data_IF_025720432743
#
_entry.id   IF_025720432743
#
_cell.length_a   1.000
_cell.length_b   1.000
_cell.length_c   1.000
_cell.angle_alpha   90.00
_cell.angle_beta   90.00
_cell.angle_gamma   90.00
#
_symmetry.space_group_name_H-M   'P 1'
#
loop_
_entity.id
_entity.type
_entity.pdbx_description
1 polymer ?
#
# COMPACT_ATOMS: atom_id res chain seq x y z
N UNK A 1 -6.25 -15.34 1.77
CA UNK A 1 -7.03 -14.11 1.31
C UNK A 1 -8.55 -14.24 1.03
N UNK A 2 -9.45 -13.64 1.65
CA UNK A 2 -10.82 -14.14 1.23
C UNK A 2 -11.20 -13.83 -0.42
N UNK A 3 -12.07 -14.43 -1.14
CA UNK A 3 -12.67 -14.35 -1.83
C UNK A 3 -13.35 -12.96 -2.28
N UNK A 4 -14.20 -12.39 -1.32
CA UNK A 4 -14.62 -11.14 -1.27
C UNK A 4 -13.53 -9.66 -1.36
N UNK A 5 -12.48 -10.58 -0.42
CA UNK A 5 -11.22 -9.68 -0.84
C UNK A 5 -10.45 -9.25 -2.26
N UNK A 6 -10.82 -10.67 -2.65
CA UNK A 6 -9.89 -10.99 -4.03
C UNK A 6 -10.66 -10.19 -4.90
N UNK A 7 -12.11 -9.67 -4.91
CA UNK A 7 -12.99 -9.13 -6.23
C UNK A 7 -12.74 -7.80 -5.59
N UNK A 8 -12.67 -7.21 -4.22
CA UNK A 8 -12.39 -5.72 -4.07
C UNK A 8 -11.29 -5.21 -4.66
N UNK A 9 -9.96 -5.77 -4.90
CA UNK A 9 -8.40 -5.36 -5.28
C UNK A 9 -8.75 -5.82 -6.50
N UNK A 10 -9.76 -6.87 -7.55
CA UNK A 10 -9.53 -6.64 -8.80
C UNK A 10 -10.41 -5.37 -9.14
N UNK A 11 -11.40 -5.27 -8.50
CA UNK A 11 -12.17 -3.53 -9.15
C UNK A 11 -11.37 -2.55 -8.86
N UNK A 12 -10.39 -2.54 -7.76
CA UNK A 12 -9.43 -1.37 -7.56
C UNK A 12 -8.32 -1.45 -8.39
N UNK A 13 -7.64 -2.96 -9.23
CA UNK A 13 -6.80 -2.45 -10.12
C UNK A 13 -7.80 -2.30 -11.41
N UNK A 14 -8.71 -2.32 -11.82
CA UNK A 14 -9.57 -1.92 -12.71
C UNK A 14 -9.86 -0.63 -12.98
N UNK A 15 -10.00 0.30 -11.90
CA UNK A 15 -10.28 1.62 -11.62
C UNK A 15 -9.32 2.34 -11.60
N UNK A 16 -7.80 2.02 -11.05
CA UNK A 16 -6.81 2.22 -10.96
C UNK A 16 -5.96 2.19 -12.80
N UNK A 17 -6.74 1.25 -13.72
CA UNK A 17 -6.34 1.03 -14.91
C UNK A 17 -7.07 2.13 -15.64
N UNK A 18 -7.99 2.87 -15.51
CA UNK A 18 -9.37 3.82 -15.78
C UNK A 18 -8.61 4.92 -15.97
N UNK A 19 -8.31 4.90 -14.37
CA UNK A 19 -7.77 6.87 -14.18
C UNK A 19 -6.18 6.94 -15.58
N UNK A 20 -5.40 5.83 -15.30
CA UNK A 20 -4.47 5.64 -16.15
C UNK A 20 -4.58 5.57 -17.19
N UNK A 21 -5.78 5.32 -17.93
CA UNK A 21 -6.30 5.66 -19.35
C UNK A 21 -6.81 7.24 -19.61
N UNK A 22 -7.74 7.74 -18.51
CA UNK A 22 -8.21 8.79 -18.30
C UNK A 22 -7.12 10.48 -18.07
N UNK A 23 -6.22 9.88 -17.56
CA UNK A 23 -4.50 11.03 -17.72
C UNK A 23 -4.08 10.84 -18.86
N UNK A 24 -4.32 9.77 -19.34
CA UNK A 24 -3.62 9.95 -20.93
C UNK A 24 -4.77 10.48 -22.22
N UNK A 25 -5.95 11.10 -21.82
CA UNK A 25 -6.49 11.51 -22.85
C UNK A 25 -6.44 13.11 -22.91
N UNK A 26 -6.12 13.80 -24.37
CA UNK A 26 -6.28 15.22 -24.55
C UNK A 26 -6.79 16.12 -23.76
N UNK A 27 -8.48 15.55 -23.56
CA UNK A 27 -9.79 16.34 -23.10
C UNK A 27 -9.75 16.51 -21.53
N UNK A 28 -8.91 15.41 -20.75
CA UNK A 28 -8.73 15.59 -19.56
C UNK A 28 -7.43 16.36 -19.41
N UNK A 29 -6.39 16.11 -19.59
CA UNK A 29 -5.13 16.54 -19.64
C UNK A 29 -4.89 18.08 -20.16
N UNK A 30 -5.99 18.50 -20.16
CA UNK A 30 -5.73 20.07 -20.91
C UNK A 30 -7.60 21.00 -19.62
N UNK A 31 -7.81 19.64 -18.95
CA UNK A 31 -8.64 20.05 -17.69
C UNK A 31 -7.74 20.14 -16.46
N UNK A 32 -7.16 21.24 -15.89
CA UNK A 32 -6.60 21.26 -14.57
C UNK A 32 -7.27 20.74 -13.63
N UNK A 33 -8.64 21.24 -13.62
CA UNK A 33 -9.12 20.93 -12.25
C UNK A 33 -9.81 19.17 -12.28
N UNK A 34 -10.10 18.68 -13.22
CA UNK A 34 -10.40 17.14 -13.55
C UNK A 34 -9.00 16.35 -13.92
N UNK A 35 -8.07 17.13 -14.31
CA UNK A 35 -6.43 16.33 -13.88
C UNK A 35 -5.82 16.23 -12.55
N UNK A 36 -6.41 16.73 -11.57
CA UNK A 36 -5.84 17.23 -10.43
C UNK A 36 -6.46 16.28 -9.52
N UNK A 37 -8.06 16.33 -10.00
CA UNK A 37 -9.22 15.09 -9.39
C UNK A 37 -8.72 13.91 -9.36
N UNK A 38 -8.45 13.60 -11.08
CA UNK A 38 -8.00 12.30 -11.38
C UNK A 38 -6.42 11.56 -10.78
N UNK A 39 -5.49 12.59 -10.91
CA UNK A 39 -4.24 12.12 -9.95
C UNK A 39 -4.39 11.78 -8.12
N UNK A 40 -5.80 12.71 -8.03
CA UNK A 40 -5.28 12.46 -6.36
C UNK A 40 -6.08 10.78 -6.18
N UNK A 41 -7.29 10.37 -6.97
CA UNK A 41 -7.96 9.25 -6.58
C UNK A 41 -6.37 8.23 -7.24
N UNK A 42 -5.83 8.38 -8.21
CA UNK A 42 -4.91 7.80 -8.88
C UNK A 42 -3.82 7.58 -7.19
N UNK A 43 -3.33 8.45 -6.85
CA UNK A 43 -2.35 8.63 -6.25
C UNK A 43 -2.64 7.90 -4.64
N UNK A 44 -4.27 7.85 -4.60
CA UNK A 44 -4.64 6.79 -3.27
C UNK A 44 -4.87 5.30 -3.95
N UNK A 45 -4.93 4.79 -4.94
CA UNK A 45 -5.10 3.54 -4.98
C UNK A 45 -3.54 3.11 -5.20
N UNK A 46 -2.58 3.73 -5.33
CA UNK A 46 -1.17 3.36 -6.24
C UNK A 46 -0.57 2.80 -4.84
N UNK A 47 -1.04 2.49 -3.67
CA UNK A 47 -0.19 1.71 -3.14
C UNK A 47 -0.81 0.35 -2.60
N UNK A 48 -2.16 0.40 -3.00
CA UNK A 48 -3.25 -1.02 -2.97
C UNK A 48 -2.93 -1.80 -4.29
N UNK A 49 -2.71 -1.38 -5.08
CA UNK A 49 -2.65 -1.72 -6.57
C UNK A 49 -1.14 -2.39 -6.58
N UNK A 50 -0.18 -1.51 -6.32
CA UNK A 50 1.32 -1.95 -6.71
C UNK A 50 1.23 -3.57 -5.41
N UNK A 51 0.78 -3.27 -3.70
CA UNK A 51 0.34 -4.35 -3.35
C UNK A 51 0.27 -5.77 -3.94
N UNK A 52 -1.12 -5.44 -4.49
CA UNK A 52 -1.74 -6.31 -5.32
C UNK A 52 -1.11 -7.17 -6.52
N UNK A 53 -0.50 -6.20 -7.12
CA UNK A 53 0.48 -6.60 -8.26
C UNK A 53 1.66 -7.17 -7.51
N UNK A 54 2.26 -7.12 -7.22
CA UNK A 54 3.10 -7.73 -6.15
C UNK A 54 2.75 -8.83 -5.46
N UNK A 55 1.76 -8.89 -5.23
CA UNK A 55 0.98 -10.36 -4.27
C UNK A 55 0.87 -11.51 -5.54
N UNK A 56 0.31 -10.97 -6.90
CA UNK A 56 -0.37 -11.78 -7.97
C UNK A 56 1.30 -12.50 -8.15
N UNK A 57 2.12 -11.82 -8.63
CA UNK A 57 3.41 -11.98 -9.07
C UNK A 57 3.81 -13.10 -7.95
N UNK A 58 3.78 -12.97 -7.01
CA UNK A 58 4.19 -13.75 -6.11
C UNK A 58 3.41 -15.69 -5.97
N UNK A 59 2.33 -15.27 -6.51
CA UNK A 59 1.05 -15.96 -6.48
C UNK A 59 1.92 -17.43 -7.77
N UNK A 60 2.13 -16.29 -9.09
CA UNK A 60 2.60 -16.85 -9.82
C UNK A 60 3.74 -17.72 -9.96
N UNK A 61 4.67 -17.04 -9.25
CA UNK A 61 5.98 -17.55 -8.72
C UNK A 61 5.68 -18.93 -8.06
N UNK A 62 4.32 -19.36 -7.13
CA UNK A 62 4.26 -20.24 -6.49
C UNK A 62 3.77 -21.42 -8.01
N UNK A 63 2.94 -21.13 -8.89
CA UNK A 63 2.37 -21.93 -9.84
C UNK A 63 4.15 -22.26 -10.57
N UNK A 64 4.65 -21.28 -11.26
CA UNK A 64 5.69 -21.66 -11.48
C UNK A 64 6.85 -22.60 -11.00
N UNK A 65 6.90 -22.86 -9.85
CA UNK A 65 7.92 -23.60 -8.58
C UNK A 65 6.95 -24.91 -8.77
N UNK A 66 5.92 -25.35 -8.22
CA UNK A 66 4.74 -26.22 -8.29
C UNK A 66 5.14 -27.13 -9.23
N UNK A 67 4.80 -26.09 -10.70
CA UNK A 67 5.18 -26.80 -12.31
C UNK A 67 6.51 -27.77 -12.04
N UNK A 68 7.46 -26.63 -11.99
CA UNK A 68 9.13 -27.51 -12.03
C UNK A 68 8.90 -28.78 -11.26
N UNK A 69 8.62 -28.65 -9.73
CA UNK A 69 8.57 -29.93 -8.86
C UNK A 69 8.11 -30.95 -9.40
N UNK A 70 7.03 -30.62 -10.35
CA UNK A 70 5.98 -32.04 -11.16
C UNK A 70 6.51 -32.56 -12.56
N UNK A 71 7.72 -31.62 -13.09
CA UNK A 71 8.40 -32.30 -14.30
C UNK A 71 9.43 -33.06 -13.54
N UNK A 72 9.59 -33.27 -12.46
CA UNK A 72 10.65 -34.52 -11.97
C UNK A 72 11.96 -34.02 -12.41
N UNK A 73 12.48 -33.35 -13.09
CA UNK A 73 13.43 -33.15 -12.83
C UNK A 73 14.82 -33.05 -11.34
N UNK A 74 15.45 -33.59 -11.56
CA UNK A 74 16.26 -33.51 -10.37
C UNK A 74 17.51 -32.38 -10.16
N UNK A 75 18.04 -32.10 -11.13
CA UNK A 75 18.73 -30.70 -11.11
C UNK A 75 18.17 -29.65 -10.58
N UNK A 76 16.83 -29.98 -10.88
CA UNK A 76 15.84 -28.35 -10.81
C UNK A 76 15.12 -28.37 -9.15
N UNK A 77 15.32 -29.55 -8.98
CA UNK A 77 14.07 -29.56 -7.86
C UNK A 77 14.55 -29.08 -6.48
N UNK A 78 16.14 -28.79 -6.33
CA UNK A 78 16.58 -27.98 -5.00
C UNK A 78 16.15 -26.60 -5.28
N UNK A 79 16.65 -26.14 -6.37
CA UNK A 79 15.94 -24.48 -6.62
C UNK A 79 14.93 -24.68 -6.75
N UNK A 80 13.88 -25.63 -7.15
CA UNK A 80 12.51 -25.13 -7.30
C UNK A 80 11.62 -24.79 -5.89
N UNK A 81 12.28 -26.12 -4.97
CA UNK A 81 12.01 -26.19 -3.50
C UNK A 81 12.09 -24.63 -2.79
N UNK A 82 13.34 -24.23 -3.12
CA UNK A 82 14.27 -23.19 -2.67
C UNK A 82 12.79 -21.66 -3.02
N UNK A 83 12.74 -22.17 -4.35
CA UNK A 83 11.64 -20.61 -4.72
C UNK A 83 10.37 -20.85 -4.65
N UNK A 84 9.59 -22.03 -4.38
CA UNK A 84 8.37 -22.05 -3.64
C UNK A 84 8.64 -21.87 -1.99
N UNK A 85 9.55 -22.35 -1.57
CA UNK A 85 9.28 -21.69 0.03
C UNK A 85 9.67 -19.72 -0.07
N UNK A 86 10.33 -19.23 -0.69
CA UNK A 86 10.62 -17.71 -0.74
C UNK A 86 9.45 -17.17 -1.69
N UNK A 87 9.23 -17.77 -2.47
CA UNK A 87 7.11 -17.09 -3.18
C UNK A 87 6.26 -17.23 -2.19
N UNK A 88 6.35 -18.26 -1.60
CA UNK A 88 5.27 -18.38 -0.32
C UNK A 88 5.42 -17.11 1.33
N UNK A 89 7.05 -17.15 1.44
CA UNK A 89 7.14 -16.19 2.03
C UNK A 89 6.65 -14.53 1.88
N UNK A 90 7.02 -14.45 0.62
CA UNK A 90 6.49 -13.46 -0.06
C UNK A 90 4.77 -12.94 0.17
N UNK A 91 4.35 -14.04 -0.91
CA UNK A 91 2.77 -13.99 -0.51
C UNK A 91 2.36 -13.59 0.80
N UNK A 92 2.71 -14.23 1.61
CA UNK A 92 2.23 -14.19 3.16
C UNK A 92 2.48 -12.39 3.72
N UNK A 93 3.47 -12.11 3.20
CA UNK A 93 3.99 -10.99 3.83
C UNK A 93 2.99 -9.97 2.81
N UNK A 94 3.25 -9.94 1.27
CA UNK A 94 2.03 -9.17 0.28
C UNK A 94 0.73 -9.28 1.07
N UNK A 95 0.59 -10.47 1.80
CA UNK A 95 -1.19 -10.01 2.25
C UNK A 95 -1.80 -9.96 3.43
N UNK A 96 -0.67 -9.51 4.61
CA UNK A 96 -0.38 -8.99 5.41
C UNK A 96 -0.45 -6.85 5.06
N UNK A 97 0.71 -6.92 4.36
CA UNK A 97 0.61 -5.49 3.64
C UNK A 97 -1.07 -5.00 2.88
N UNK A 98 -1.87 -5.81 2.01
CA UNK A 98 -2.96 -5.47 1.92
C UNK A 98 -3.83 -5.34 2.65
N UNK A 99 -3.98 -6.13 4.06
CA UNK A 99 -4.89 -6.54 4.93
C UNK A 99 -4.66 -4.71 5.41
N UNK A 100 -3.56 -4.34 5.95
CA UNK A 100 -3.83 -3.21 6.50
C UNK A 100 -3.42 -2.15 5.56
N UNK A 101 -3.15 -1.79 4.61
CA UNK A 101 -4.04 -0.69 3.58
C UNK A 101 -5.42 -0.84 2.90
N UNK A 102 -5.76 -2.07 3.62
CA UNK A 102 -7.25 -2.03 2.87
C UNK A 102 -7.98 -1.39 4.44
N UNK A 103 -7.40 -1.73 5.68
CA UNK A 103 -8.53 -0.98 6.76
C UNK A 103 -8.60 0.82 6.36
N UNK A 104 -9.66 0.91 6.52
CA UNK A 104 -10.63 1.70 6.95
C UNK A 104 -9.51 3.04 7.31
N UNK A 105 -9.33 4.27 6.48
CA UNK A 105 -8.48 4.99 7.00
C UNK A 105 -9.54 6.32 7.73
N UNK A 106 -8.86 6.64 8.96
CA UNK A 106 -10.20 7.29 9.54
C UNK A 106 -9.76 8.98 8.71
N UNK A 107 -11.03 9.29 8.52
CA UNK A 107 -11.55 10.94 7.80
C UNK A 107 -10.07 12.24 8.32
N UNK A 108 -9.84 11.88 9.51
CA UNK A 108 -9.22 12.82 10.25
C UNK A 108 -7.75 12.79 10.37
N UNK A 109 -7.06 11.43 9.73
CA UNK A 109 -5.64 11.74 9.50
C UNK A 109 -5.25 12.59 8.46
N UNK A 110 -6.20 12.91 7.11
CA UNK A 110 -5.13 13.64 6.58
C UNK A 110 -5.57 15.20 6.94
N UNK A 111 -6.52 15.58 8.04
CA UNK A 111 -6.73 17.03 8.10
C UNK A 111 -5.77 16.94 9.66
N UNK A 112 -5.17 18.54 9.08
CA UNK A 112 -4.47 19.42 9.88
C UNK A 112 -4.45 19.07 11.41
N UNK A 113 -4.08 19.23 12.06
CA UNK A 113 -4.25 19.02 13.58
C UNK A 113 -3.68 20.05 14.07
N UNK A 114 -4.39 21.01 14.93
CA UNK A 114 -3.81 22.01 15.66
C UNK A 114 -3.81 21.24 17.29
N UNK A 115 -2.47 21.51 17.77
CA UNK A 115 -1.73 20.69 18.93
C UNK A 115 -1.46 21.84 20.07
N UNK A 116 -2.25 22.52 21.19
CA UNK A 116 -2.04 23.15 21.97
C UNK A 116 -1.57 22.65 22.88
N UNK A 117 -0.39 22.98 23.55
CA UNK A 117 0.77 22.33 24.39
C UNK A 117 0.85 23.89 25.57
N UNK A 118 0.11 23.52 26.92
CA UNK A 118 -0.11 24.15 27.66
C UNK A 118 1.18 23.70 29.12
N UNK A 119 1.68 24.47 30.13
CA UNK A 119 2.24 24.35 30.88
C UNK A 119 1.60 24.34 31.92
N UNK A 120 1.94 23.17 32.80
CA UNK A 120 0.95 22.72 34.37
C UNK A 120 1.11 23.42 35.27
N UNK A 121 0.89 22.71 36.52
CA UNK A 121 2.01 22.66 37.67
C UNK A 121 3.35 22.70 37.46
N UNK A 122 4.31 23.73 38.07
CA UNK A 122 6.03 23.28 37.94
C UNK A 122 6.36 24.40 37.30
N UNK A 123 6.41 25.77 37.48
CA UNK A 123 6.79 27.00 37.12
C UNK A 123 7.66 26.72 35.42
N UNK A 124 9.31 27.59 36.00
CA UNK A 124 9.63 27.17 34.83
C UNK A 124 10.02 25.86 34.15
N UNK A 125 10.37 24.84 34.77
CA UNK A 125 10.60 23.48 34.55
C UNK A 125 9.44 22.98 33.49
N UNK A 126 8.41 23.39 33.86
CA UNK A 126 6.76 22.79 33.22
C UNK A 126 6.87 23.67 31.79
N UNK A 127 7.68 24.89 31.88
CA UNK A 127 7.45 25.48 30.30
C UNK A 127 8.75 25.44 29.60
N UNK A 128 9.80 25.03 30.24
CA UNK A 128 10.94 23.78 29.40
C UNK A 128 10.42 23.13 28.83
N UNK A 129 9.87 21.83 29.42
CA UNK A 129 9.02 21.17 28.76
C UNK A 129 7.91 20.89 27.73
N UNK A 130 7.03 22.01 27.77
CA UNK A 130 6.56 22.63 26.97
C UNK A 130 7.05 22.47 26.02
N UNK A 131 7.96 23.52 25.88
CA UNK A 131 9.14 24.18 24.31
C UNK A 131 9.63 22.66 23.96
N UNK A 132 9.78 21.44 24.86
CA UNK A 132 10.59 20.46 24.16
C UNK A 132 9.42 19.63 23.55
N UNK A 133 8.47 19.58 23.38
CA UNK A 133 7.33 19.23 23.30
C UNK A 133 6.97 20.06 21.61
N UNK A 134 6.95 21.06 22.11
CA UNK A 134 6.55 22.20 20.89
C UNK A 134 7.48 21.74 19.99
N UNK A 135 8.87 21.52 20.24
CA UNK A 135 10.29 21.29 18.87
C UNK A 135 9.98 20.01 18.54
N UNK A 136 9.54 18.81 18.95
CA UNK A 136 9.22 17.44 19.06
C UNK A 136 7.89 17.56 17.93
N UNK A 137 7.41 17.68 18.01
CA UNK A 137 5.95 17.69 17.08
C UNK A 137 6.49 18.97 15.74
N UNK A 138 7.29 19.70 15.98
CA UNK A 138 7.18 20.26 14.62
C UNK A 138 8.68 20.22 13.65
N UNK A 139 9.37 19.13 14.19
CA UNK A 139 10.39 18.37 13.48
C UNK A 139 10.02 17.36 12.25
#
# INVERSE_FOLDING_TARGET
MTETLLTRLKETEERYRGLEASMSDPAVASDPEKLRGIMKDYKSLTPVTEAYRAWKASQDRIVEALSLLESGDAELHDLATEELRDARTAAEERERELTLLLLPRDPRDEKNVMIEIRAGAGGEEAALFAAVLYRMYNM
#
